data_IF_825367389857
#
_entry.id   IF_825367389857
#
_cell.length_a   1.000
_cell.length_b   1.000
_cell.length_c   1.000
_cell.angle_alpha   90.00
_cell.angle_beta   90.00
_cell.angle_gamma   90.00
#
_symmetry.space_group_name_H-M   'P 1'
#
loop_
_entity.id
_entity.type
_entity.pdbx_description
1 polymer ?
#
# COMPACT_ATOMS: atom_id res chain seq x y z
N UNK A 1 -10.17 8.35 -10.68
CA UNK A 1 -9.05 8.72 -11.41
C UNK A 1 -8.50 10.16 -10.19
N UNK A 2 -7.45 9.71 -9.97
CA UNK A 2 -6.27 10.37 -8.88
C UNK A 2 -5.91 11.60 -10.20
N UNK A 3 -6.14 12.42 -10.22
CA UNK A 3 -5.16 13.74 -11.50
C UNK A 3 -4.14 13.35 -10.58
N UNK A 4 -3.05 12.80 -10.47
CA UNK A 4 -1.68 12.91 -10.26
C UNK A 4 -1.01 14.30 -10.96
N UNK A 5 -1.54 15.57 -10.44
CA UNK A 5 -1.43 16.89 -10.77
C UNK A 5 0.55 17.22 -10.00
N UNK A 6 0.40 16.01 -8.97
CA UNK A 6 1.94 16.00 -8.26
C UNK A 6 2.84 15.52 -9.08
N UNK A 7 2.83 14.76 -9.89
CA UNK A 7 3.40 13.58 -10.52
C UNK A 7 3.83 14.26 -11.96
N UNK A 8 3.04 15.16 -12.90
CA UNK A 8 3.36 15.76 -13.99
C UNK A 8 3.87 16.73 -14.10
N UNK A 9 4.05 17.34 -12.60
CA UNK A 9 5.48 18.96 -12.34
C UNK A 9 6.30 18.41 -11.49
N UNK A 10 6.84 16.85 -11.23
CA UNK A 10 7.78 16.19 -10.16
C UNK A 10 7.70 17.23 -9.26
N UNK A 11 6.85 17.92 -8.62
CA UNK A 11 6.70 18.55 -7.33
C UNK A 11 6.92 16.87 -5.85
N UNK A 12 6.70 16.26 -6.07
CA UNK A 12 6.21 14.81 -5.26
C UNK A 12 7.96 14.84 -4.83
N UNK A 13 9.16 14.88 -6.08
CA UNK A 13 10.62 14.78 -5.67
C UNK A 13 10.97 16.02 -5.00
N UNK A 14 10.43 16.99 -4.76
CA UNK A 14 10.87 18.50 -3.70
C UNK A 14 10.86 18.26 -3.00
N UNK A 15 9.64 17.44 -2.28
CA UNK A 15 9.09 17.18 -0.88
C UNK A 15 10.46 16.43 0.33
N UNK A 16 10.45 16.64 1.26
CA UNK A 16 11.29 15.68 2.53
C UNK A 16 11.29 14.46 1.93
N UNK A 17 12.01 13.26 2.39
CA UNK A 17 11.78 11.94 2.82
C UNK A 17 10.51 11.84 3.34
N UNK A 18 10.06 12.53 4.35
CA UNK A 18 8.69 11.80 5.37
C UNK A 18 7.63 12.11 4.75
N UNK A 19 7.88 13.23 3.90
CA UNK A 19 6.49 13.73 2.98
C UNK A 19 6.33 12.72 1.78
N UNK A 20 7.21 12.55 1.54
CA UNK A 20 7.21 11.79 0.16
C UNK A 20 6.94 10.31 0.73
N UNK A 21 7.19 9.68 1.69
CA UNK A 21 6.79 8.43 2.60
C UNK A 21 5.26 8.82 2.29
N UNK A 22 4.64 9.74 3.27
CA UNK A 22 3.39 9.76 3.35
C UNK A 22 2.13 9.84 1.94
N UNK A 23 2.90 10.48 0.61
CA UNK A 23 2.69 9.99 -0.10
C UNK A 23 2.44 8.39 -1.09
N UNK A 24 3.94 7.77 -0.90
CA UNK A 24 3.92 6.28 -0.98
C UNK A 24 2.64 5.74 -0.42
N UNK A 25 2.75 6.06 1.13
CA UNK A 25 1.51 5.43 1.97
C UNK A 25 0.63 5.08 1.35
N UNK A 26 -0.21 6.81 0.85
CA UNK A 26 -1.58 6.74 -0.04
C UNK A 26 -1.38 5.59 -0.88
N UNK A 27 -0.74 5.51 -2.10
CA UNK A 27 -0.60 4.73 -3.02
C UNK A 27 -0.51 3.07 -2.65
N UNK A 28 0.20 2.70 -1.22
CA UNK A 28 -0.03 1.42 -0.90
C UNK A 28 -1.36 1.31 -0.21
N UNK A 29 -2.47 1.90 -0.35
CA UNK A 29 -3.53 1.85 0.08
C UNK A 29 -4.71 1.63 -1.01
N UNK A 30 -4.67 1.70 -2.27
CA UNK A 30 -5.13 1.63 -3.22
C UNK A 30 -4.84 0.20 -4.10
N UNK A 31 -6.74 0.23 -4.44
CA UNK A 31 -6.68 -1.47 -5.10
C UNK A 31 -6.64 -1.23 -6.28
N UNK A 32 -5.73 -0.60 -7.06
CA UNK A 32 -4.95 -0.53 -8.16
C UNK A 32 -3.19 -1.25 -8.40
N UNK A 33 -3.37 -1.80 -8.80
CA UNK A 33 -2.30 -2.58 -9.13
C UNK A 33 -0.95 -0.98 -10.15
N UNK A 34 -1.70 -0.59 -10.85
CA UNK A 34 -0.75 0.49 -11.54
C UNK A 34 -0.44 1.38 -10.31
N UNK A 35 -0.78 1.53 -8.73
CA UNK A 35 -0.58 2.66 -8.06
C UNK A 35 0.66 2.13 -7.05
N UNK A 36 0.53 0.68 -7.06
CA UNK A 36 1.77 -0.18 -6.42
C UNK A 36 2.69 -0.31 -7.36
N UNK A 37 2.46 -0.53 -8.58
CA UNK A 37 3.94 -0.05 -9.84
C UNK A 37 4.48 1.13 -9.58
N UNK A 38 3.63 2.02 -9.41
CA UNK A 38 3.99 3.50 -9.21
C UNK A 38 4.69 3.90 -7.96
N UNK A 39 4.35 3.23 -7.05
CA UNK A 39 4.96 3.42 -5.86
C UNK A 39 6.42 2.59 -5.88
N UNK A 40 6.41 1.03 -5.83
CA UNK A 40 7.71 0.65 -6.47
C UNK A 40 8.76 1.11 -7.09
N UNK A 41 8.59 2.07 -7.86
CA UNK A 41 9.20 3.04 -8.93
C UNK A 41 9.92 3.74 -8.24
N UNK A 42 8.76 4.92 -7.36
CA UNK A 42 9.50 5.94 -6.70
C UNK A 42 10.02 5.20 -5.20
N UNK A 43 9.64 4.51 -4.45
CA UNK A 43 10.11 3.96 -3.61
C UNK A 43 11.84 3.41 -3.74
N UNK A 44 12.27 3.03 -4.90
CA UNK A 44 13.48 2.99 -5.82
C UNK A 44 14.10 4.23 -5.77
N UNK A 45 13.64 5.39 -6.56
CA UNK A 45 14.37 6.63 -6.46
C UNK A 45 14.61 7.24 -5.24
N UNK A 46 13.59 7.42 -3.46
CA UNK A 46 13.89 7.64 -2.52
C UNK A 46 14.98 6.85 -1.95
N UNK A 47 15.09 5.74 -2.32
CA UNK A 47 16.45 4.72 -1.60
C UNK A 47 17.69 5.41 -2.40
N UNK A 48 17.85 5.68 -4.03
CA UNK A 48 19.12 6.21 -4.15
C UNK A 48 19.13 7.46 -4.17
N UNK A 49 17.83 8.59 -3.36
CA UNK A 49 18.43 10.28 -3.47
C UNK A 49 18.83 10.24 -1.54
N UNK A 50 17.52 10.09 -0.77
CA UNK A 50 17.96 9.75 0.51
C UNK A 50 18.99 9.57 1.11
N UNK A 51 19.48 10.91 2.62
CA UNK A 51 20.54 10.23 3.06
C UNK A 51 20.33 8.94 3.94
N UNK A 52 21.40 8.44 3.69
CA UNK A 52 21.71 6.87 4.28
C UNK A 52 21.07 6.82 5.98
N UNK A 53 20.62 7.95 6.64
CA UNK A 53 20.26 7.77 7.95
C UNK A 53 18.88 7.26 7.49
N UNK A 54 18.03 7.81 6.82
CA UNK A 54 16.67 7.94 5.91
C UNK A 54 16.71 6.54 5.43
N UNK A 55 17.18 6.85 4.67
CA UNK A 55 16.93 4.63 4.23
C UNK A 55 16.70 3.92 5.12
N UNK A 56 17.29 3.81 6.17
CA UNK A 56 16.72 3.04 7.02
C UNK A 56 15.57 2.80 7.31
N UNK A 57 15.08 3.79 7.79
CA UNK A 57 13.97 3.67 7.73
C UNK A 57 12.84 3.76 7.10
N UNK A 58 13.08 4.14 5.75
CA UNK A 58 12.11 3.59 4.23
C UNK A 58 11.79 2.15 4.41
N UNK A 59 13.17 1.48 4.57
CA UNK A 59 13.44 0.39 4.15
C UNK A 59 12.06 -0.86 4.77
N UNK A 60 11.81 -0.44 6.19
CA UNK A 60 10.30 -0.73 6.32
C UNK A 60 8.76 -0.73 5.96
N UNK A 61 8.84 0.30 5.29
CA UNK A 61 8.01 1.20 4.70
C UNK A 61 7.89 0.39 3.57
N UNK A 62 8.87 0.12 2.52
CA UNK A 62 8.84 -0.76 1.32
C UNK A 62 8.93 -2.05 1.21
N UNK A 63 9.38 -2.56 2.24
CA UNK A 63 9.16 -4.49 2.99
C UNK A 63 7.39 -4.37 2.83
N UNK A 64 6.52 -3.93 3.56
CA UNK A 64 5.41 -3.38 4.20
C UNK A 64 4.66 -2.79 2.47
N UNK A 65 4.87 -2.35 2.03
CA UNK A 65 4.35 -2.09 0.57
C UNK A 65 5.03 -3.43 -0.38
N UNK A 66 5.62 -3.96 -0.42
CA UNK A 66 5.75 -5.33 -1.20
C UNK A 66 4.90 -6.73 -0.52
N UNK A 67 4.63 -6.36 0.95
CA UNK A 67 3.16 -7.28 1.22
C UNK A 67 1.81 -6.57 0.34
N UNK A 68 1.69 -5.53 0.55
CA UNK A 68 0.59 -4.67 0.01
C UNK A 68 0.50 -5.10 -1.08
N UNK A 69 1.22 -5.06 -2.43
CA UNK A 69 1.39 -5.04 -4.06
C UNK A 69 1.32 -7.28 -3.67
N UNK A 70 1.81 -7.80 -3.01
CA UNK A 70 1.20 -9.30 -3.19
C UNK A 70 -0.08 -9.24 -3.03
N UNK A 71 -0.67 -9.32 -1.89
CA UNK A 71 -2.04 -8.96 -1.95
C UNK A 71 -3.11 -8.41 -3.42
N UNK A 72 -2.63 -7.12 -3.77
CA UNK A 72 -3.15 -6.68 -4.75
C UNK A 72 -3.37 -7.56 -6.02
N UNK A 73 -1.66 -8.14 -6.30
CA UNK A 73 -1.27 -9.05 -7.59
C UNK A 73 -2.20 -10.21 -7.62
N UNK A 74 -2.54 -10.76 -5.99
CA UNK A 74 -3.03 -12.20 -5.94
C UNK A 74 -4.83 -11.89 -6.26
N UNK A 75 -5.05 -10.94 -5.92
CA UNK A 75 -6.51 -10.80 -5.27
C UNK A 75 -7.42 -9.49 -6.02
N UNK A 76 -6.51 -8.61 -6.31
CA UNK A 76 -6.73 -7.48 -7.39
C UNK A 76 -7.65 -6.95 -6.52
N UNK A 77 -7.72 -6.80 -4.88
CA UNK A 77 -8.43 -6.21 -3.81
C UNK A 77 -7.73 -6.48 -2.59
N UNK A 78 -8.20 -5.94 -1.42
CA UNK A 78 -7.78 -6.11 0.00
C UNK A 78 -9.30 -7.03 0.44
N UNK A 79 -8.74 -8.22 0.36
CA UNK A 79 -9.71 -8.62 1.43
C UNK A 79 -10.27 -8.71 2.23
N UNK A 80 -9.53 -8.08 3.34
CA UNK A 80 -9.93 -7.73 4.49
C UNK A 80 -10.72 -6.49 4.85
N UNK A 81 -11.13 -5.61 3.70
CA UNK A 81 -12.01 -4.90 3.23
C UNK A 81 -13.24 -5.29 3.33
N UNK A 82 -13.49 -6.43 2.75
CA UNK A 82 -14.52 -7.10 1.70
C UNK A 82 -16.00 -6.91 2.75
N UNK A 83 -15.97 -7.24 4.03
CA UNK A 83 -17.06 -7.31 4.75
C UNK A 83 -16.88 -5.17 5.27
N UNK A 84 -16.67 -4.89 5.68
CA UNK A 84 -16.93 -3.15 4.75
C UNK A 84 -17.18 -2.31 3.86
N UNK A 85 -17.36 -3.47 2.89
CA UNK A 85 -17.30 -2.56 1.36
C UNK A 85 -18.34 -3.77 1.14
N UNK A 86 -19.04 -4.38 1.65
CA UNK A 86 -20.13 -5.63 1.66
C UNK A 86 -20.10 -6.31 0.14
N UNK A 87 -18.60 -6.85 0.51
CA UNK A 87 -17.96 -7.73 -0.98
C UNK A 87 -18.57 -8.78 -0.25
N UNK A 88 -18.42 -9.95 -1.05
CA UNK A 88 -18.24 -11.25 -0.51
C UNK A 88 -16.96 -11.69 -0.75
N UNK A 89 -16.80 -12.69 -0.01
CA UNK A 89 -14.95 -13.02 0.45
C UNK A 89 -15.03 -14.43 -0.25
N UNK A 90 -14.42 -14.82 -1.37
CA UNK A 90 -13.86 -16.42 -1.77
C UNK A 90 -13.48 -16.92 -0.55
N UNK A 91 -13.27 -19.00 -0.43
CA UNK A 91 -12.97 -19.63 0.06
C UNK A 91 -11.11 -19.30 0.38
N UNK A 92 -10.41 -18.46 -0.84
CA UNK A 92 -9.02 -18.90 -0.58
C UNK A 92 -8.84 -17.16 -0.16
N UNK A 93 -9.79 -16.11 -0.63
CA UNK A 93 -9.65 -14.79 0.67
C UNK A 93 -9.54 -15.21 2.30
N UNK A 94 -10.60 -16.09 2.34
CA UNK A 94 -10.72 -16.48 3.74
C UNK A 94 -9.58 -17.18 4.40
N UNK A 95 -9.05 -17.89 3.77
CA UNK A 95 -7.97 -18.57 4.22
C UNK A 95 -7.25 -17.87 4.15
N UNK A 96 -6.62 -17.15 3.28
CA UNK A 96 -5.23 -15.76 2.91
C UNK A 96 -5.69 -15.19 4.54
N UNK A 97 -7.13 -14.64 5.54
CA UNK A 97 -6.88 -14.22 6.27
C UNK A 97 -6.70 -14.18 7.33
N UNK A 98 -7.04 -15.50 7.28
CA UNK A 98 -6.86 -16.60 8.74
C UNK A 98 -5.44 -17.55 8.90
N UNK A 99 -4.48 -16.57 7.59
CA UNK A 99 -3.01 -17.33 7.97
C UNK A 99 -1.93 -16.10 7.91
N UNK A 100 -2.74 -14.96 8.29
CA UNK A 100 -2.01 -13.53 8.17
C UNK A 100 -2.01 -12.65 9.83
N UNK A 101 -0.70 -12.58 10.21
CA UNK A 101 -0.15 -11.99 11.03
C UNK A 101 -0.34 -10.18 11.18
N UNK A 102 -0.20 -9.52 9.82
CA UNK A 102 0.16 -8.45 10.51
C UNK A 102 -1.89 -7.59 10.80
N UNK A 103 -1.25 -6.76 11.85
CA UNK A 103 -2.44 -5.96 12.56
C UNK A 103 -3.45 -5.39 10.93
N UNK A 104 -3.49 -5.04 10.56
CA UNK A 104 -4.54 -4.22 9.30
C UNK A 104 -5.21 -5.35 8.95
N UNK A 105 -4.75 -6.49 8.88
CA UNK A 105 -5.51 -7.81 7.85
C UNK A 105 -6.71 -8.62 9.08
N UNK A 106 -6.44 -7.69 9.99
CA UNK A 106 -7.87 -7.78 11.07
C UNK A 106 -9.47 -7.11 10.49
N UNK A 107 -9.69 -8.05 9.74
CA UNK A 107 -11.07 -7.83 9.61
C UNK A 107 -12.20 -7.20 10.57
N UNK A 108 -12.04 -5.99 10.69
CA UNK A 108 -13.26 -5.91 11.30
C UNK A 108 -14.99 -6.63 11.14
N UNK A 109 -15.05 -7.05 12.48
CA UNK A 109 -16.37 -7.72 12.71
C UNK A 109 -17.50 -7.12 12.34
N UNK A 110 -18.69 -7.33 11.08
CA UNK A 110 -19.85 -6.70 10.82
C UNK A 110 -20.43 -6.35 12.33
N UNK A 111 -20.35 -5.48 13.16
CA UNK A 111 -21.23 -5.70 13.88
C UNK A 111 -23.09 -5.98 13.54
N UNK A 112 -23.26 -7.53 13.90
CA UNK A 112 -25.04 -7.50 13.30
C UNK A 112 -25.94 -6.86 14.23
N UNK A 113 -26.26 -5.33 14.08
CA UNK A 113 -27.57 -4.94 14.26
C UNK A 113 -28.34 -6.08 14.37
#
# INVERSE_FOLDING_TARGET
MLNVCVCVRRWHLQLAVPEQLMLLLVLSHSEHKKDHQLAKMWYNHVFQTAPYVQQQYMQGHYRMEQVHYQEIEKFGRYPHRNALLKRESTAEELKWLSEREYGYHKSVKATTS
#
